data_IF_372761948837
#
_entry.id   IF_372761948837
#
_cell.length_a   1.000
_cell.length_b   1.000
_cell.length_c   1.000
_cell.angle_alpha   90.00
_cell.angle_beta   90.00
_cell.angle_gamma   90.00
#
_symmetry.space_group_name_H-M   'P 1'
#
loop_
_entity.id
_entity.type
_entity.pdbx_description
1 polymer ?
#
# COMPACT_ATOMS: atom_id res chain seq x y z
N UNK A 1 -2.77 -38.62 2.17
CA UNK A 1 -1.41 -38.07 1.68
C UNK A 1 -1.20 -36.64 0.99
N UNK A 2 -1.61 -35.76 0.64
CA UNK A 2 -1.53 -35.04 -0.39
C UNK A 2 -0.21 -35.13 -0.67
N UNK A 3 0.28 -35.08 -2.41
CA UNK A 3 1.20 -34.94 -2.80
C UNK A 3 2.05 -33.91 -3.24
N UNK A 4 1.62 -32.35 -2.04
CA UNK A 4 1.67 -31.15 -2.75
C UNK A 4 2.96 -31.21 -3.05
N UNK A 5 3.83 -31.10 -4.23
CA UNK A 5 5.07 -29.80 -4.39
C UNK A 5 5.42 -28.66 -4.64
N UNK A 6 4.38 -28.08 -4.95
CA UNK A 6 4.08 -26.49 -4.86
C UNK A 6 2.57 -25.57 -4.18
N UNK A 7 2.89 -24.68 -3.45
CA UNK A 7 2.16 -23.93 -2.84
C UNK A 7 2.80 -22.54 -3.22
N UNK A 8 1.12 -21.63 -3.25
CA UNK A 8 1.33 -20.13 -3.13
C UNK A 8 0.31 -20.17 -2.12
N UNK A 9 0.66 -19.12 -1.12
CA UNK A 9 0.10 -18.92 0.39
C UNK A 9 0.14 -17.39 0.64
N UNK A 10 -1.80 -16.95 0.06
CA UNK A 10 -2.05 -15.55 1.52
C UNK A 10 -2.67 -15.81 2.41
N UNK A 11 -2.08 -14.94 3.03
CA UNK A 11 -2.56 -15.31 4.71
C UNK A 11 -2.79 -14.08 5.10
N UNK A 12 -4.09 -13.50 5.90
CA UNK A 12 -3.59 -12.63 6.77
C UNK A 12 -4.72 -12.86 8.14
N UNK A 13 -4.06 -12.44 9.12
CA UNK A 13 -4.42 -12.59 10.68
C UNK A 13 -4.29 -11.35 11.20
N UNK A 14 -5.76 -11.31 11.61
CA UNK A 14 -5.89 -10.05 12.92
C UNK A 14 -5.65 -11.07 14.59
N UNK A 15 -4.69 -10.82 15.22
CA UNK A 15 -4.77 -11.15 16.35
C UNK A 15 -4.61 -10.32 17.41
N UNK A 16 -5.56 -11.09 18.60
CA UNK A 16 -4.81 -9.99 20.11
C UNK A 16 -3.56 -10.51 20.67
N UNK A 17 -3.20 -12.01 20.16
CA UNK A 17 -1.88 -12.19 20.10
C UNK A 17 -0.89 -11.81 20.35
N UNK A 18 0.37 -11.16 21.58
CA UNK A 18 1.23 -10.42 21.01
C UNK A 18 2.59 -10.67 20.48
N UNK A 19 2.25 -11.52 19.30
CA UNK A 19 3.31 -12.21 18.41
C UNK A 19 3.26 -12.35 17.21
N UNK A 20 3.93 -11.65 16.33
CA UNK A 20 3.72 -11.91 14.91
C UNK A 20 4.14 -12.95 14.73
N UNK A 21 3.54 -13.98 13.48
CA UNK A 21 3.97 -15.07 12.65
C UNK A 21 4.91 -15.07 12.28
N UNK A 22 6.02 -15.87 12.97
CA UNK A 22 7.27 -16.43 12.72
C UNK A 22 7.48 -17.40 11.79
N UNK A 23 8.89 -17.06 11.18
CA UNK A 23 9.24 -18.74 10.81
C UNK A 23 9.20 -20.35 11.71
N UNK A 24 9.41 -20.01 13.08
CA UNK A 24 9.00 -21.36 13.61
C UNK A 24 7.82 -21.80 13.52
N UNK A 25 6.77 -20.53 13.91
CA UNK A 25 5.27 -20.65 13.40
C UNK A 25 4.75 -21.10 12.67
N UNK A 26 5.06 -20.80 11.49
CA UNK A 26 4.88 -21.28 10.01
C UNK A 26 5.34 -22.52 9.50
N UNK A 27 6.71 -23.38 10.13
CA UNK A 27 7.71 -24.56 10.01
C UNK A 27 6.70 -25.32 11.28
N UNK A 28 6.40 -25.12 12.04
CA UNK A 28 6.00 -26.22 13.27
C UNK A 28 4.33 -26.49 13.18
N UNK A 29 3.51 -25.33 12.62
CA UNK A 29 2.12 -25.82 12.41
C UNK A 29 1.04 -25.93 10.85
N UNK A 30 2.30 -25.66 10.02
CA UNK A 30 1.88 -26.01 8.64
C UNK A 30 3.49 -27.31 7.76
N UNK A 31 4.47 -26.39 8.11
CA UNK A 31 5.41 -26.87 7.03
C UNK A 31 5.70 -27.92 7.35
N UNK A 32 5.71 -28.34 8.15
CA UNK A 32 6.15 -29.76 8.78
C UNK A 32 5.53 -31.23 8.36
N UNK A 33 4.26 -30.74 8.05
CA UNK A 33 3.13 -31.68 7.50
C UNK A 33 2.98 -31.80 5.49
N UNK A 34 4.20 -31.01 5.61
CA UNK A 34 4.02 -31.12 3.86
C UNK A 34 5.71 -31.70 3.91
N UNK A 35 6.18 -32.59 3.30
CA UNK A 35 7.25 -32.56 3.50
C UNK A 35 8.11 -33.10 2.12
N UNK A 36 6.33 -33.14 1.07
CA UNK A 36 7.13 -32.84 -0.12
C UNK A 36 7.37 -31.60 -0.86
N UNK A 37 6.65 -30.57 -0.47
CA UNK A 37 6.65 -29.01 -0.89
C UNK A 37 7.98 -28.38 -0.92
N UNK A 38 8.51 -28.50 -2.42
CA UNK A 38 9.85 -28.33 -2.84
C UNK A 38 9.80 -27.05 -3.16
N UNK A 39 8.49 -26.35 -3.25
CA UNK A 39 8.12 -24.75 -3.63
C UNK A 39 7.06 -24.49 -3.15
N UNK A 40 7.70 -22.96 -2.42
CA UNK A 40 6.79 -22.42 -1.55
C UNK A 40 6.43 -20.52 -1.50
N UNK A 41 5.45 -20.16 -2.18
CA UNK A 41 5.52 -18.79 -2.23
C UNK A 41 4.63 -18.16 -0.94
N UNK A 42 4.57 -16.82 -0.21
CA UNK A 42 4.00 -16.70 0.42
C UNK A 42 3.93 -15.30 0.48
N UNK A 43 2.93 -14.59 1.36
CA UNK A 43 2.54 -13.54 1.52
C UNK A 43 1.78 -12.99 2.60
N UNK A 44 2.38 -12.99 4.02
CA UNK A 44 1.56 -13.02 5.20
C UNK A 44 1.46 -11.84 6.31
N UNK A 45 0.08 -11.02 6.36
CA UNK A 45 0.03 -10.56 7.65
C UNK A 45 -0.40 -10.45 8.76
N UNK A 46 0.66 -10.37 9.55
CA UNK A 46 0.17 -10.25 11.05
C UNK A 46 -0.68 -8.82 11.43
N UNK A 47 -1.73 -8.64 12.25
CA UNK A 47 -1.84 -7.28 12.78
C UNK A 47 -2.53 -7.38 13.62
N UNK A 48 -1.56 -7.57 14.82
CA UNK A 48 -2.14 -7.47 16.40
C UNK A 48 -2.79 -6.16 16.66
N UNK A 49 -3.83 -6.18 17.38
CA UNK A 49 -4.82 -5.65 18.36
C UNK A 49 -4.22 -6.16 19.78
N UNK A 50 -3.61 -5.15 20.40
CA UNK A 50 -3.62 -5.28 21.74
C UNK A 50 -3.89 -3.91 22.41
N UNK A 51 -4.21 -4.04 23.47
CA UNK A 51 -4.89 -3.05 24.66
C UNK A 51 -3.76 -2.97 25.39
N UNK A 52 -2.68 -3.74 25.55
CA UNK A 52 -1.51 -3.37 26.53
C UNK A 52 -0.26 -2.74 25.95
N UNK A 53 0.24 -1.78 26.47
CA UNK A 53 1.56 -0.61 25.46
C UNK A 53 2.70 -1.44 26.10
N UNK A 54 2.80 -2.10 27.12
CA UNK A 54 4.58 -2.69 27.30
C UNK A 54 4.84 -4.11 26.33
N UNK A 55 3.78 -4.09 25.17
CA UNK A 55 4.62 -5.10 24.71
C UNK A 55 5.78 -5.53 23.76
N UNK A 56 6.82 -5.72 24.20
CA UNK A 56 8.02 -5.39 23.85
C UNK A 56 7.94 -6.49 22.12
N UNK A 57 7.33 -5.97 20.85
CA UNK A 57 7.45 -6.94 19.32
C UNK A 57 8.72 -7.13 18.94
N UNK A 58 8.88 -8.16 17.95
CA UNK A 58 9.98 -8.67 17.61
C UNK A 58 10.38 -8.02 16.54
N UNK A 59 11.50 -7.44 16.49
CA UNK A 59 12.17 -6.51 15.43
C UNK A 59 11.89 -7.29 14.15
N UNK A 60 12.07 -6.11 12.99
CA UNK A 60 11.76 -6.94 11.61
C UNK A 60 13.05 -7.40 11.01
N UNK A 61 14.42 -7.20 12.20
CA UNK A 61 15.65 -8.45 11.80
C UNK A 61 15.05 -9.42 12.33
N UNK A 62 14.23 -9.78 13.44
CA UNK A 62 14.27 -11.00 14.63
C UNK A 62 13.41 -11.74 13.51
N UNK A 63 12.37 -11.22 13.18
CA UNK A 63 11.42 -11.81 11.98
C UNK A 63 12.23 -12.52 11.26
N UNK A 64 12.83 -11.93 10.10
CA UNK A 64 13.60 -12.02 9.05
C UNK A 64 14.67 -13.30 9.44
N UNK A 65 15.23 -13.14 10.76
CA UNK A 65 16.08 -14.34 11.45
C UNK A 65 15.73 -15.37 11.56
N UNK A 66 14.11 -15.18 11.79
CA UNK A 66 13.50 -16.43 12.48
C UNK A 66 13.12 -17.30 10.87
N UNK A 67 12.91 -16.49 9.66
CA UNK A 67 12.50 -17.28 8.67
C UNK A 67 14.43 -18.43 7.76
N UNK A 68 15.26 -17.35 7.99
CA UNK A 68 15.97 -17.84 7.22
C UNK A 68 17.14 -19.63 8.27
N UNK A 69 16.52 -18.78 9.45
CA UNK A 69 17.03 -20.18 10.15
C UNK A 69 16.66 -21.55 9.99
N UNK A 70 15.27 -21.59 9.45
CA UNK A 70 14.34 -22.55 8.92
C UNK A 70 15.14 -23.06 7.27
N UNK A 71 15.55 -21.47 6.60
CA UNK A 71 16.39 -22.58 5.43
C UNK A 71 15.78 -21.37 4.01
N UNK A 72 14.70 -20.58 4.34
CA UNK A 72 13.92 -19.82 3.94
C UNK A 72 14.84 -18.36 3.61
N UNK A 73 15.63 -18.52 2.59
CA UNK A 73 16.86 -17.03 2.07
C UNK A 73 16.60 -16.33 1.42
N UNK A 74 15.18 -16.23 0.59
CA UNK A 74 14.39 -15.67 -0.08
C UNK A 74 13.32 -15.08 0.66
N UNK A 75 13.16 -14.04 1.58
CA UNK A 75 12.19 -13.42 2.39
C UNK A 75 12.73 -12.56 2.68
N UNK A 76 11.64 -11.33 2.50
CA UNK A 76 11.63 -10.02 2.91
C UNK A 76 10.48 -9.68 4.36
N UNK A 77 11.02 -8.98 4.64
CA UNK A 77 9.91 -7.99 6.25
C UNK A 77 9.97 -6.97 6.30
N UNK A 78 8.52 -6.42 6.69
CA UNK A 78 8.46 -5.33 7.28
C UNK A 78 7.98 -5.35 8.71
N UNK A 79 7.94 -4.97 9.55
CA UNK A 79 7.25 -4.68 10.80
C UNK A 79 7.02 -3.17 11.61
N UNK A 80 6.32 -2.82 12.00
CA UNK A 80 5.63 -2.02 11.99
C UNK A 80 4.84 -1.39 13.69
N UNK A 81 5.33 -0.54 14.36
CA UNK A 81 4.56 -0.88 15.88
C UNK A 81 3.99 0.90 15.75
N UNK A 82 2.14 0.94 15.20
CA UNK A 82 1.67 1.43 15.66
C UNK A 82 1.01 1.77 16.93
N UNK A 83 1.96 2.43 18.18
CA UNK A 83 1.87 2.41 19.47
C UNK A 83 1.05 4.00 19.46
N UNK A 84 0.96 4.73 18.75
CA UNK A 84 0.58 6.28 19.00
C UNK A 84 -1.34 6.45 18.71
N UNK A 85 -1.57 5.38 18.04
CA UNK A 85 -3.10 5.85 17.68
C UNK A 85 -4.52 5.08 18.04
N UNK A 86 -4.29 3.33 17.86
CA UNK A 86 -4.99 2.33 18.14
C UNK A 86 -4.27 0.88 18.57
N UNK A 87 -3.14 0.99 19.32
CA UNK A 87 -2.45 0.08 20.03
C UNK A 87 -2.29 -0.80 18.39
N UNK A 88 -1.89 -0.79 17.41
CA UNK A 88 -1.91 -1.70 16.35
C UNK A 88 -0.33 -1.94 15.82
N UNK A 89 0.06 -3.23 15.88
CA UNK A 89 1.26 -3.68 15.24
C UNK A 89 0.84 -4.46 13.73
N UNK A 90 1.41 -3.99 13.21
CA UNK A 90 1.44 -5.15 11.85
C UNK A 90 3.16 -5.20 11.39
N UNK A 91 2.63 -6.97 11.17
CA UNK A 91 4.11 -7.80 10.17
C UNK A 91 3.63 -8.04 9.20
N UNK A 92 4.40 -7.63 8.03
CA UNK A 92 4.19 -8.54 6.70
C UNK A 92 5.98 -8.89 6.33
N UNK A 93 5.60 -10.46 5.82
CA UNK A 93 6.51 -11.28 5.49
C UNK A 93 6.41 -11.97 4.48
N UNK A 94 7.04 -11.80 3.64
CA UNK A 94 7.04 -12.56 2.10
C UNK A 94 7.91 -12.82 1.29
N UNK A 95 8.09 -13.77 0.52
CA UNK A 95 8.58 -14.82 -0.58
C UNK A 95 9.08 -14.10 -1.29
N UNK A 96 10.70 -14.07 -1.88
CA UNK A 96 11.10 -13.66 -3.48
C UNK A 96 10.99 -14.25 -4.30
N UNK A 97 11.06 -14.16 -5.25
CA UNK A 97 10.34 -13.21 -5.99
C UNK A 97 9.08 -13.08 -5.32
N UNK A 98 8.50 -12.07 -5.77
CA UNK A 98 7.33 -11.88 -5.05
C UNK A 98 5.82 -12.08 -6.26
N UNK A 99 5.27 -13.33 -6.23
CA UNK A 99 4.25 -14.17 -6.95
C UNK A 99 2.98 -13.23 -7.25
N UNK A 100 2.63 -12.91 -6.53
CA UNK A 100 0.97 -11.83 -5.90
C UNK A 100 0.63 -10.90 -6.92
N UNK A 101 -0.05 -10.83 -7.42
CA UNK A 101 -0.71 -9.69 -8.26
C UNK A 101 -1.48 -8.43 -7.25
N UNK A 102 -1.39 -8.75 -6.16
CA UNK A 102 -1.86 -8.06 -5.36
C UNK A 102 -0.88 -7.81 -4.00
N UNK A 103 -0.31 -6.27 -3.52
CA UNK A 103 0.38 -5.89 -2.42
C UNK A 103 -0.52 -5.56 -1.29
N UNK A 104 -0.76 -5.90 -0.68
CA UNK A 104 -1.43 -5.40 0.68
C UNK A 104 -1.11 -4.60 2.06
N UNK A 105 -1.44 -3.72 2.26
CA UNK A 105 -1.21 -2.90 3.89
C UNK A 105 0.04 -2.80 3.80
N UNK A 106 1.25 -1.97 2.89
CA UNK A 106 1.80 -1.41 2.93
C UNK A 106 1.87 -0.41 3.84
N UNK A 107 3.02 -0.04 4.54
CA UNK A 107 3.10 1.11 5.50
C UNK A 107 4.54 1.87 5.15
N UNK A 108 4.53 3.13 6.06
CA UNK A 108 5.66 3.86 5.59
C UNK A 108 7.37 3.27 5.39
N UNK A 109 7.48 1.70 6.09
CA UNK A 109 8.46 0.98 6.65
C UNK A 109 8.81 0.43 5.29
N UNK A 110 8.72 0.06 4.41
CA UNK A 110 8.76 -0.45 3.02
C UNK A 110 10.21 0.08 2.87
N UNK A 111 11.02 -0.97 1.94
CA UNK A 111 12.32 -0.77 1.76
C UNK A 111 12.68 -0.85 0.09
N UNK A 112 11.63 -1.21 -0.27
CA UNK A 112 11.43 -1.24 -1.79
C UNK A 112 12.04 -3.18 -2.18
N UNK A 113 11.88 -3.16 -3.64
CA UNK A 113 12.46 -5.02 -4.30
C UNK A 113 11.95 -4.59 -5.55
N UNK A 114 11.51 -5.76 -6.61
CA UNK A 114 11.57 -5.78 -7.96
C UNK A 114 9.74 -6.39 -7.75
N UNK A 115 8.97 -6.21 -8.14
CA UNK A 115 7.33 -6.57 -7.43
C UNK A 115 6.75 -6.56 -9.15
N UNK A 116 7.29 -6.45 -10.15
CA UNK A 116 6.73 -7.09 -11.00
C UNK A 116 5.46 -7.83 -11.73
N UNK A 117 5.03 -8.80 -10.96
CA UNK A 117 3.52 -9.39 -10.80
C UNK A 117 2.33 -8.69 -9.96
N UNK A 118 2.65 -7.79 -9.28
CA UNK A 118 2.02 -6.33 -8.85
C UNK A 118 1.08 -5.52 -9.74
N UNK A 119 -0.07 -5.94 -9.39
CA UNK A 119 -0.91 -5.01 -10.46
C UNK A 119 -1.72 -3.90 -9.38
N UNK A 120 -2.08 -4.21 -8.17
CA UNK A 120 -2.45 -3.97 -6.96
C UNK A 120 -2.03 -3.29 -6.16
N UNK A 121 -1.49 -2.36 -5.42
CA UNK A 121 -0.60 -2.23 -4.33
C UNK A 121 -1.97 -0.98 -3.08
N UNK A 122 -2.24 -1.67 -2.12
CA UNK A 122 -2.93 -1.31 -1.14
C UNK A 122 -1.90 -0.08 -0.34
N UNK A 123 -2.25 0.84 0.38
CA UNK A 123 -1.57 1.79 1.18
C UNK A 123 -2.24 2.34 2.03
N UNK A 124 -2.29 1.35 3.62
CA UNK A 124 -3.02 1.86 4.87
C UNK A 124 -1.91 2.08 5.87
N UNK A 125 -2.07 3.24 6.15
CA UNK A 125 -1.14 3.65 7.74
C UNK A 125 -1.53 4.70 8.12
N UNK A 126 -1.11 4.63 9.31
CA UNK A 126 -1.31 5.39 10.38
C UNK A 126 -0.50 6.93 10.27
N UNK A 127 0.74 6.70 10.32
CA UNK A 127 1.91 7.57 10.09
C UNK A 127 1.49 8.48 8.35
N UNK A 128 2.28 9.51 8.08
CA UNK A 128 2.39 9.67 6.98
C UNK A 128 3.63 9.17 5.64
N UNK A 129 2.85 9.11 4.76
CA UNK A 129 3.65 8.47 3.43
C UNK A 129 4.52 9.93 2.82
N UNK A 130 5.73 9.81 2.80
CA UNK A 130 6.57 10.91 2.04
C UNK A 130 6.67 10.90 1.23
N UNK A 131 7.43 11.89 0.48
CA UNK A 131 7.85 11.92 -0.98
C UNK A 131 8.23 10.29 -1.78
N UNK A 132 9.37 10.25 -1.07
CA UNK A 132 10.61 9.46 -0.57
C UNK A 132 9.75 7.45 -1.36
N UNK A 133 8.53 7.43 -0.55
CA UNK A 133 7.72 6.24 -0.69
C UNK A 133 7.48 5.69 -1.80
N UNK A 134 6.38 6.94 -2.23
CA UNK A 134 5.84 7.03 -3.74
C UNK A 134 7.38 7.03 -5.00
N UNK A 135 8.31 7.38 -4.79
CA UNK A 135 9.46 7.46 -6.01
C UNK A 135 9.55 5.46 -5.71
N UNK A 136 10.36 5.24 -4.39
CA UNK A 136 10.27 3.70 -4.66
C UNK A 136 9.10 3.01 -5.69
N UNK A 137 7.72 3.38 -4.43
CA UNK A 137 6.73 2.58 -5.48
C UNK A 137 6.64 2.52 -7.22
N UNK A 138 6.78 3.73 -7.85
CA UNK A 138 6.88 4.02 -8.83
C UNK A 138 7.80 3.21 -10.02
N UNK A 139 9.22 3.11 -8.62
CA UNK A 139 10.09 1.96 -9.71
C UNK A 139 10.01 0.69 -9.50
N UNK A 140 9.48 0.10 -8.39
CA UNK A 140 9.47 -1.11 -7.60
C UNK A 140 8.32 -1.92 -7.98
N UNK A 141 7.49 -1.26 -8.47
CA UNK A 141 5.83 -1.26 -9.06
C UNK A 141 5.49 -1.15 -10.30
N UNK A 142 6.60 -1.47 -11.50
CA UNK A 142 7.04 -0.90 -12.92
C UNK A 142 5.46 -1.27 -13.45
N UNK A 143 4.51 -2.10 -13.24
CA UNK A 143 3.10 -2.14 -13.92
C UNK A 143 2.07 -2.48 -13.18
N UNK A 144 2.04 -0.79 -12.12
CA UNK A 144 0.87 -0.59 -11.02
C UNK A 144 0.18 -0.40 -11.97
N UNK A 145 -1.54 -1.19 -11.62
CA UNK A 145 -2.87 -0.88 -12.32
C UNK A 145 -3.79 -0.07 -11.37
N UNK A 146 -3.65 -0.34 -9.97
CA UNK A 146 -4.70 0.47 -8.70
C UNK A 146 -3.71 0.69 -7.76
N UNK A 147 -3.64 1.64 -7.20
CA UNK A 147 -2.99 2.41 -6.12
C UNK A 147 -4.58 2.60 -5.09
N UNK A 148 -4.78 2.26 -4.20
CA UNK A 148 -5.48 2.48 -2.78
C UNK A 148 -4.91 3.22 -2.13
N UNK A 149 -4.97 4.63 -1.59
CA UNK A 149 -4.29 4.88 -0.61
C UNK A 149 -4.97 5.16 1.16
N UNK A 150 -5.17 4.68 1.75
CA UNK A 150 -5.75 5.12 3.01
C UNK A 150 -4.43 6.06 4.10
N UNK A 151 -5.11 7.25 4.16
CA UNK A 151 -3.77 7.88 5.02
C UNK A 151 -4.46 9.18 5.00
N UNK A 152 -4.98 9.53 6.47
CA UNK A 152 -5.65 10.86 7.08
C UNK A 152 -4.51 11.90 7.59
N UNK A 153 -3.10 11.27 7.63
CA UNK A 153 -2.03 12.33 8.62
C UNK A 153 -1.44 12.80 7.34
N UNK A 154 -1.33 14.49 7.20
CA UNK A 154 -0.72 15.14 6.44
C UNK A 154 0.97 14.84 6.53
N UNK A 155 1.33 15.63 4.95
CA UNK A 155 2.53 14.97 4.96
C UNK A 155 3.51 16.02 5.03
N UNK A 156 4.92 15.64 5.97
CA UNK A 156 5.58 16.52 6.70
C UNK A 156 6.39 17.64 5.97
N UNK A 157 6.91 16.69 4.74
CA UNK A 157 7.90 17.15 3.84
C UNK A 157 6.78 17.52 2.61
N UNK A 158 6.14 18.93 3.00
CA UNK A 158 5.45 19.13 1.91
C UNK A 158 6.60 19.94 0.41
N UNK A 159 7.86 20.07 1.11
CA UNK A 159 8.63 21.28 -0.41
C UNK A 159 8.67 19.80 -1.81
N UNK A 160 8.86 20.64 -2.19
CA UNK A 160 8.46 20.26 -3.98
C UNK A 160 9.67 19.14 -4.06
N UNK A 161 9.45 17.90 -3.85
CA UNK A 161 10.63 17.23 -4.30
C UNK A 161 10.69 17.21 -5.65
N UNK A 162 12.16 18.14 -6.60
CA UNK A 162 12.38 17.52 -7.59
C UNK A 162 12.26 16.91 -8.70
N UNK A 163 12.36 15.53 -7.94
CA UNK A 163 12.10 14.28 -8.33
C UNK A 163 10.80 13.83 -8.85
N UNK A 164 10.93 13.55 -10.57
CA UNK A 164 9.30 13.57 -11.39
C UNK A 164 9.47 12.04 -10.60
N UNK A 165 7.86 11.68 -11.11
CA UNK A 165 7.28 10.66 -10.14
C UNK A 165 6.50 9.88 -11.34
N UNK A 166 6.49 9.21 -12.13
CA UNK A 166 5.54 8.81 -12.78
C UNK A 166 5.00 6.96 -12.74
N UNK A 167 3.89 7.21 -13.33
CA UNK A 167 2.60 5.42 -12.67
C UNK A 167 2.40 5.33 -14.26
N UNK A 168 3.26 5.13 -14.69
CA UNK A 168 2.85 4.63 -16.63
C UNK A 168 1.78 3.69 -16.50
N UNK A 169 1.33 2.67 -15.70
CA UNK A 169 0.13 1.84 -15.95
C UNK A 169 -1.01 1.94 -15.18
N UNK A 170 -0.84 2.98 -14.15
CA UNK A 170 -1.93 3.32 -12.91
C UNK A 170 -3.17 3.72 -13.66
N UNK A 171 -3.91 3.18 -13.66
CA UNK A 171 -5.56 2.92 -14.39
C UNK A 171 -6.32 3.43 -13.18
N UNK A 172 -6.74 2.95 -11.69
CA UNK A 172 -7.10 3.16 -10.57
C UNK A 172 -6.02 4.12 -9.45
N UNK A 173 -6.41 5.01 -9.13
CA UNK A 173 -6.24 5.77 -7.98
C UNK A 173 -7.32 6.44 -7.05
N UNK A 174 -6.86 5.66 -5.92
CA UNK A 174 -8.38 6.05 -4.73
C UNK A 174 -7.97 6.66 -3.80
N UNK A 175 -8.42 7.73 -3.49
CA UNK A 175 -8.09 8.89 -2.29
C UNK A 175 -9.35 9.04 -1.61
N UNK A 176 -10.21 8.30 -1.26
CA UNK A 176 -11.28 8.61 -0.91
C UNK A 176 -11.74 8.84 0.64
N UNK A 177 -10.09 8.10 1.35
CA UNK A 177 -9.81 8.21 2.82
C UNK A 177 -8.06 8.74 2.93
N UNK A 178 -7.81 10.07 2.69
CA UNK A 178 -6.76 10.88 2.38
C UNK A 178 -6.62 11.95 3.13
N UNK A 179 -5.63 12.46 3.62
CA UNK A 179 -5.68 13.75 3.96
C UNK A 179 -5.60 14.91 2.03
N UNK A 180 -5.35 15.94 1.88
CA UNK A 180 -5.89 16.65 0.86
C UNK A 180 -4.32 16.34 0.17
N UNK A 181 -3.21 16.67 0.84
CA UNK A 181 -2.04 16.93 0.69
C UNK A 181 -1.51 15.51 -0.35
N UNK A 182 -2.08 14.59 -0.46
CA UNK A 182 -2.32 13.41 -1.02
C UNK A 182 -2.69 13.36 -2.85
N UNK A 183 -3.56 14.39 -2.74
CA UNK A 183 -4.53 14.76 -3.64
C UNK A 183 -3.68 15.40 -4.51
N UNK A 184 -3.41 17.02 -3.86
CA UNK A 184 -2.44 17.79 -4.63
C UNK A 184 -1.25 17.15 -4.89
N UNK A 185 -0.53 16.41 -4.33
CA UNK A 185 0.61 15.71 -4.90
C UNK A 185 0.10 15.00 -6.17
N UNK A 186 -0.99 14.14 -6.07
CA UNK A 186 -1.70 13.31 -7.65
C UNK A 186 -1.61 13.61 -8.28
N UNK A 187 -2.52 14.89 -8.03
CA UNK A 187 -3.57 15.41 -9.65
C UNK A 187 -3.27 16.53 -9.75
N UNK A 188 -2.28 17.22 -9.18
CA UNK A 188 -2.51 18.60 -9.26
C UNK A 188 -0.37 18.89 -9.06
N UNK A 189 0.51 18.20 -8.70
CA UNK A 189 1.82 17.82 -8.46
C UNK A 189 2.18 17.88 -9.90
N UNK A 190 3.30 18.91 -10.33
CA UNK A 190 3.82 19.16 -11.03
C UNK A 190 4.72 17.75 -11.33
N UNK A 191 5.39 17.29 -11.00
CA UNK A 191 6.35 15.92 -10.63
C UNK A 191 5.82 14.55 -10.52
N UNK A 192 4.49 14.50 -10.40
CA UNK A 192 2.85 13.32 -10.53
C UNK A 192 2.94 13.10 -12.19
N UNK A 193 3.19 12.12 -12.84
CA UNK A 193 2.84 11.75 -13.94
C UNK A 193 1.81 10.52 -14.12
N UNK A 194 0.08 10.44 -14.47
CA UNK A 194 -0.62 9.41 -14.58
C UNK A 194 -1.42 8.83 -15.69
N UNK A 195 -0.13 8.95 -16.74
CA UNK A 195 -0.91 9.18 -17.72
C UNK A 195 -1.90 8.30 -18.59
N UNK A 196 -2.21 7.20 -17.79
CA UNK A 196 -3.27 6.18 -18.19
C UNK A 196 -4.31 6.62 -17.05
N UNK A 197 -4.67 7.39 -16.25
CA UNK A 197 -5.45 7.50 -15.21
C UNK A 197 -6.98 7.42 -15.58
N UNK A 198 -7.49 6.65 -15.57
CA UNK A 198 -9.31 6.50 -15.78
C UNK A 198 -10.40 6.80 -14.83
N UNK A 199 -10.00 6.00 -13.59
CA UNK A 199 -10.80 5.98 -12.80
C UNK A 199 -9.99 6.72 -11.59
N UNK A 200 -11.09 8.01 -10.59
CA UNK A 200 -10.60 8.24 -9.36
C UNK A 200 -11.64 8.33 -8.32
N UNK A 201 -11.25 7.99 -7.68
CA UNK A 201 -11.89 7.85 -6.36
C UNK A 201 -11.57 8.94 -5.41
N UNK A 202 -12.22 9.64 -4.87
CA UNK A 202 -11.91 11.16 -3.99
C UNK A 202 -13.09 11.86 -3.50
N UNK A 203 -12.31 12.08 -1.87
CA UNK A 203 -13.71 13.14 -1.29
C UNK A 203 -14.06 14.12 -2.19
N UNK A 204 -15.41 14.84 -2.69
CA UNK A 204 -15.93 16.25 -2.80
C UNK A 204 -14.98 17.49 -2.46
N UNK A 205 -15.10 17.43 -0.71
CA UNK A 205 -13.95 19.07 -0.27
C UNK A 205 -13.07 18.63 -0.80
N UNK A 206 -11.77 17.49 -0.85
CA UNK A 206 -10.40 17.20 -1.35
C UNK A 206 -10.72 17.77 -3.50
N UNK A 207 -11.43 17.26 -3.61
CA UNK A 207 -11.49 17.38 -5.19
C UNK A 207 -11.78 19.42 -5.56
N UNK A 208 -12.67 19.59 -4.59
CA UNK A 208 -12.88 21.04 -4.95
C UNK A 208 -11.45 21.92 -4.59
N UNK A 209 -10.88 21.67 -3.18
CA UNK A 209 -9.28 21.98 -3.29
C UNK A 209 -8.22 22.26 -4.39
N UNK A 210 -8.62 21.13 -4.86
CA UNK A 210 -7.35 20.70 -5.60
C UNK A 210 -7.88 21.49 -7.15
N UNK A 211 -8.77 21.75 -7.18
CA UNK A 211 -9.27 22.24 -8.84
C UNK A 211 -9.98 23.58 -8.40
N UNK A 212 -9.50 24.18 -6.85
CA UNK A 212 -9.79 25.88 -6.58
C UNK A 212 -11.30 25.75 -7.30
N UNK A 213 -12.00 25.22 -6.82
CA UNK A 213 -13.58 25.32 -7.19
C UNK A 213 -13.83 24.93 -8.55
N UNK A 214 -13.38 24.22 -9.11
CA UNK A 214 -13.18 23.74 -10.88
C UNK A 214 -13.07 24.76 -11.64
N UNK A 215 -12.36 25.84 -11.28
CA UNK A 215 -11.42 26.91 -11.83
C UNK A 215 -10.03 26.89 -12.55
N UNK A 216 -9.32 25.81 -11.79
CA UNK A 216 -7.63 25.55 -12.24
C UNK A 216 -7.50 24.76 -13.80
N UNK A 217 -7.36 25.55 -14.41
CA UNK A 217 -7.37 25.06 -15.87
C UNK A 217 -5.97 23.97 -16.14
N UNK A 218 -4.81 24.09 -15.71
CA UNK A 218 -3.38 23.35 -15.27
C UNK A 218 -4.00 21.65 -14.48
N UNK A 219 -5.12 21.62 -13.80
CA UNK A 219 -5.08 20.81 -13.23
C UNK A 219 -6.42 19.42 -13.88
N UNK A 220 -7.47 20.44 -15.04
CA UNK A 220 -7.75 20.02 -15.84
C UNK A 220 -7.23 18.86 -16.93
N UNK A 221 -6.41 19.01 -17.62
CA UNK A 221 -5.52 17.92 -17.95
C UNK A 221 -5.47 16.65 -17.36
N UNK A 222 -5.32 16.67 -16.20
CA UNK A 222 -4.72 15.38 -15.39
C UNK A 222 -6.36 14.41 -15.53
N UNK A 223 -8.15 15.43 -15.43
CA UNK A 223 -8.69 14.70 -15.24
C UNK A 223 -9.80 14.59 -17.04
N UNK A 224 -9.07 15.29 -18.28
CA UNK A 224 -9.85 14.64 -19.11
C UNK A 224 -9.66 13.16 -19.39
N UNK A 225 -8.98 12.55 -18.57
CA UNK A 225 -8.96 10.76 -18.90
C UNK A 225 -9.72 10.40 -18.28
N UNK A 226 -10.34 11.02 -17.70
CA UNK A 226 -10.87 10.18 -16.30
C UNK A 226 -12.29 10.10 -17.11
N UNK A 227 -12.51 8.76 -16.67
CA UNK A 227 -13.76 7.95 -17.49
C UNK A 227 -15.13 7.59 -16.52
N UNK A 228 -14.45 7.50 -15.30
CA UNK A 228 -15.26 7.28 -13.76
C UNK A 228 -14.77 8.18 -12.82
N UNK A 229 -15.36 8.75 -12.44
CA UNK A 229 -15.10 9.38 -10.86
C UNK A 229 -16.34 9.43 -9.73
N UNK A 230 -15.76 8.97 -8.87
CA UNK A 230 -16.20 8.49 -7.76
C UNK A 230 -16.49 9.76 -6.65
N UNK A 231 -17.31 9.71 -5.85
CA UNK A 231 -17.09 10.78 -5.02
C UNK A 231 -17.73 10.20 -3.86
N UNK A 232 -17.05 10.14 -2.71
CA UNK A 232 -17.37 9.29 -1.46
C UNK A 232 -17.93 10.28 -0.33
N UNK A 233 -18.89 11.20 -0.95
CA UNK A 233 -19.66 11.78 0.02
C UNK A 233 -20.56 12.32 -0.90
N UNK A 234 -21.94 12.37 -0.07
CA UNK A 234 -23.13 13.19 -0.55
C UNK A 234 -22.57 14.65 -1.08
N UNK A 235 -22.74 15.49 -2.37
CA UNK A 235 -22.52 16.69 -2.39
C UNK A 235 -23.77 17.21 -3.06
N UNK A 236 -23.59 18.66 -3.09
CA UNK A 236 -24.41 19.70 -4.32
C UNK A 236 -23.84 19.64 -5.31
N UNK A 237 -24.09 19.42 -6.85
CA UNK A 237 -23.39 19.64 -7.93
C UNK A 237 -23.53 21.30 -7.82
N UNK A 238 -22.00 21.45 -7.89
CA UNK A 238 -21.91 23.23 -8.37
C UNK A 238 -21.80 23.65 -10.20
N UNK A 239 -22.62 24.99 -10.44
CA UNK A 239 -22.70 24.94 -11.56
C UNK A 239 -22.07 24.45 -12.99
N UNK A 240 -20.23 24.89 -12.05
CA UNK A 240 -19.26 24.45 -13.13
C UNK A 240 -19.00 22.82 -13.02
N UNK A 241 -19.36 22.18 -12.61
CA UNK A 241 -18.77 20.73 -12.06
C UNK A 241 -18.91 19.80 -13.77
N UNK A 242 -20.26 19.59 -13.86
CA UNK A 242 -20.12 19.26 -15.60
C UNK A 242 -19.13 19.58 -16.38
N UNK A 243 -18.80 21.33 -16.75
CA UNK A 243 -18.14 21.54 -17.64
C UNK A 243 -16.62 21.55 -17.35
N UNK A 244 -16.21 21.40 -16.03
CA UNK A 244 -15.31 21.14 -15.38
C UNK A 244 -14.31 19.53 -16.33
N UNK A 245 -15.15 18.77 -16.22
CA UNK A 245 -15.23 17.35 -16.61
C UNK A 245 -15.34 17.36 -17.88
N UNK A 246 -16.03 17.98 -18.61
CA UNK A 246 -16.31 17.87 -20.18
C UNK A 246 -14.86 18.03 -20.99
#
# INVERSE_FOLDING_TARGET
>A
MLNLEELTLFLSVITNESTYIDGTQLYNDFLIYMPQLSKFYFSMHTNIFNNDIDIDHPSNNDILKSFIKRGYQQVNSYADDQLTYKNWSCCHVYSLPYHFNDFLFMTSRFQGGMFNKVRCLVMDYARPFENELFKIISQDFPFLESLPVVNRASQKNKEHSSTFITFSHLLRLDLAVVHTDYAVKFLFGKNTSLPRLMHLDIKFETLVTVTEGFTNDAARRTYTQIESLVIWEPFVCPENFFSYFS
#
